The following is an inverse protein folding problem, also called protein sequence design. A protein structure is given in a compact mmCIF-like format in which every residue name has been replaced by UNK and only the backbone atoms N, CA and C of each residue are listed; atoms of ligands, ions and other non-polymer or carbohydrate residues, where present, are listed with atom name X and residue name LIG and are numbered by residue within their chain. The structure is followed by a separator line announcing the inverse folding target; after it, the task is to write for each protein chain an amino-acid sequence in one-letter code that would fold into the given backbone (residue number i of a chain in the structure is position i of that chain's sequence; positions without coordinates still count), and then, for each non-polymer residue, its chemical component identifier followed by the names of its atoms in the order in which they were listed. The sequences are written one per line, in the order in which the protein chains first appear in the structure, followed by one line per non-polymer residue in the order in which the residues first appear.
data_IF_755469966863
#
_entry.id   IF_755469966863
#
_cell.length_a   1.000
_cell.length_b   1.000
_cell.length_c   1.000
_cell.angle_alpha   90.00
_cell.angle_beta   90.00
_cell.angle_gamma   90.00
#
_symmetry.space_group_name_H-M   'P 1'
#
loop_
_entity.id
_entity.type
_entity.pdbx_description
1 polymer ?
#
# COMPACT_ATOMS: atom_id res chain seq x y z
N UNK A 1 7.25 -7.47 22.80
CA UNK A 1 5.82 -8.13 23.06
C UNK A 1 5.32 -9.00 21.54
N UNK A 2 4.31 -8.22 21.38
CA UNK A 2 3.85 -8.67 19.72
C UNK A 2 4.53 -8.86 19.08
N UNK A 3 5.42 -8.74 18.57
CA UNK A 3 6.55 -9.45 16.82
C UNK A 3 6.84 -11.18 16.89
N UNK A 4 6.74 -11.03 18.24
CA UNK A 4 7.28 -13.11 18.37
C UNK A 4 6.46 -13.76 17.72
N UNK A 5 5.15 -13.53 17.29
CA UNK A 5 4.23 -14.60 16.22
C UNK A 5 4.46 -13.53 14.43
N UNK A 6 5.51 -12.72 14.49
CA UNK A 6 5.40 -12.35 12.88
C UNK A 6 6.94 -12.98 12.80
N UNK A 7 6.97 -13.59 11.42
CA UNK A 7 8.24 -13.62 10.86
C UNK A 7 8.56 -12.88 10.08
N UNK A 8 9.81 -12.79 9.12
CA UNK A 8 10.30 -11.54 8.33
C UNK A 8 9.36 -11.87 7.22
N UNK A 9 9.08 -10.82 5.97
CA UNK A 9 8.77 -10.86 4.90
C UNK A 9 9.56 -11.72 4.20
N UNK A 10 8.87 -13.15 3.34
CA UNK A 10 9.58 -13.87 2.60
C UNK A 10 8.78 -13.95 1.59
N UNK A 11 9.17 -14.11 0.54
CA UNK A 11 8.79 -14.62 -1.23
C UNK A 11 9.59 -15.50 -1.35
N UNK A 12 8.64 -16.82 -0.95
CA UNK A 12 9.24 -18.11 -1.07
C UNK A 12 10.71 -18.20 -2.11
N UNK A 13 11.85 -19.13 -2.49
CA UNK A 13 12.47 -18.80 -3.67
C UNK A 13 11.47 -19.85 -4.63
N UNK A 14 11.47 -19.19 -5.94
CA UNK A 14 10.55 -19.70 -7.10
C UNK A 14 11.74 -20.52 -7.90
N UNK A 15 11.66 -21.97 -8.22
CA UNK A 15 12.11 -22.89 -8.84
C UNK A 15 11.23 -23.06 -9.58
N UNK A 16 9.60 -22.82 -9.82
CA UNK A 16 8.66 -22.88 -11.51
C UNK A 16 9.31 -21.82 -12.61
N UNK A 17 8.77 -22.36 -13.81
CA UNK A 17 8.69 -21.77 -14.86
C UNK A 17 7.71 -20.57 -15.11
N UNK A 18 6.53 -20.77 -14.53
CA UNK A 18 5.61 -19.95 -13.93
C UNK A 18 5.56 -19.25 -12.97
N UNK A 19 5.15 -18.04 -12.95
CA UNK A 19 5.25 -17.40 -11.43
C UNK A 19 4.33 -16.33 -11.43
N UNK A 20 3.59 -16.91 -10.65
CA UNK A 20 2.10 -15.84 -10.28
C UNK A 20 1.47 -15.76 -8.84
N UNK A 21 2.68 -15.50 -8.29
CA UNK A 21 2.52 -15.37 -6.25
C UNK A 21 2.39 -14.13 -6.11
N UNK A 22 3.42 -13.34 -6.52
CA UNK A 22 4.01 -11.64 -6.27
C UNK A 22 3.38 -10.35 -6.51
N UNK A 23 2.47 -10.92 -7.44
CA UNK A 23 2.11 -9.88 -8.60
C UNK A 23 3.14 -8.78 -9.68
N UNK A 24 4.03 -9.66 -9.71
CA UNK A 24 5.25 -9.10 -10.45
C UNK A 24 5.04 -9.04 -12.19
N UNK A 25 5.60 -7.59 -12.62
CA UNK A 25 5.60 -7.89 -13.79
C UNK A 25 6.59 -8.29 -14.52
N UNK A 26 5.73 -9.65 -15.38
CA UNK A 26 6.70 -10.22 -16.63
C UNK A 26 7.65 -9.24 -17.53
N UNK A 27 7.31 -8.24 -17.20
CA UNK A 27 8.07 -7.27 -18.76
C UNK A 27 8.96 -6.44 -17.67
N UNK A 28 10.40 -6.43 -18.55
CA UNK A 28 11.06 -5.62 -18.03
C UNK A 28 11.22 -4.00 -19.05
N UNK A 29 10.70 -3.20 -18.23
CA UNK A 29 10.79 -1.88 -18.79
C UNK A 29 11.99 -1.44 -19.03
N UNK A 30 12.63 -1.56 -18.55
CA UNK A 30 14.34 -1.29 -19.26
C UNK A 30 14.79 -2.19 -20.49
N UNK A 31 13.85 -2.90 -21.01
CA UNK A 31 14.20 -3.41 -22.38
C UNK A 31 14.03 -2.90 -23.24
N UNK A 32 12.98 -1.40 -23.50
CA UNK A 32 13.00 -0.50 -24.07
C UNK A 32 13.90 0.23 -24.31
N UNK A 33 14.39 0.54 -25.33
CA UNK A 33 15.83 1.64 -25.73
C UNK A 33 15.42 2.68 -25.57
N UNK A 34 14.30 3.31 -25.56
CA UNK A 34 14.07 4.77 -25.06
C UNK A 34 14.34 4.94 -23.78
N UNK A 35 13.77 4.04 -23.08
CA UNK A 35 13.58 3.95 -21.27
C UNK A 35 15.01 3.94 -20.78
N UNK A 36 15.55 2.92 -21.10
CA UNK A 36 17.06 2.41 -21.14
C UNK A 36 18.14 3.81 -21.25
N UNK A 37 17.84 4.52 -22.39
CA UNK A 37 18.60 5.68 -22.19
C UNK A 37 18.30 6.71 -21.90
N UNK A 38 17.29 7.09 -21.16
CA UNK A 38 16.20 7.81 -20.34
C UNK A 38 17.11 7.48 -18.36
N UNK A 39 17.51 5.99 -18.60
CA UNK A 39 18.01 5.76 -17.10
C UNK A 39 18.83 5.85 -17.19
N UNK A 40 19.90 5.78 -18.65
CA UNK A 40 21.66 5.94 -18.59
C UNK A 40 21.97 7.69 -18.37
N UNK A 41 21.24 8.13 -18.71
CA UNK A 41 21.05 9.87 -18.73
C UNK A 41 21.07 10.51 -17.36
N UNK A 42 19.80 9.70 -16.85
CA UNK A 42 19.51 10.09 -15.02
C UNK A 42 20.61 9.87 -14.60
N UNK A 43 21.11 7.99 -14.31
CA UNK A 43 21.81 8.04 -13.85
C UNK A 43 23.98 9.18 -13.70
N UNK A 44 24.02 9.02 -15.22
CA UNK A 44 25.04 9.62 -15.61
C UNK A 44 24.72 11.53 -14.22
N UNK A 45 23.51 11.79 -14.54
CA UNK A 45 23.31 13.07 -13.87
C UNK A 45 23.15 13.07 -12.57
N UNK A 46 22.94 11.69 -11.74
CA UNK A 46 23.60 12.00 -10.05
C UNK A 46 24.33 12.62 -9.57
N UNK A 47 23.78 13.10 -8.20
CA UNK A 47 24.98 13.60 -7.38
C UNK A 47 25.04 13.30 -5.80
N UNK A 48 25.55 11.79 -5.71
CA UNK A 48 25.45 10.93 -4.76
C UNK A 48 26.15 11.48 -3.27
N UNK A 49 26.84 12.33 -3.38
CA UNK A 49 27.32 13.56 -2.33
C UNK A 49 26.60 14.37 -2.23
N UNK A 50 25.46 14.40 -2.87
CA UNK A 50 24.53 15.59 -2.22
C UNK A 50 23.40 15.10 -1.83
N UNK A 51 23.06 16.03 -0.88
CA UNK A 51 21.40 15.25 0.00
C UNK A 51 20.26 15.79 -1.22
N UNK A 52 19.28 14.80 -1.47
CA UNK A 52 17.95 14.48 -2.36
C UNK A 52 17.12 16.00 -1.78
N UNK A 53 16.50 16.70 -2.67
CA UNK A 53 15.09 16.99 -2.23
C UNK A 53 14.78 16.13 -1.33
N UNK A 54 13.95 16.64 -0.07
CA UNK A 54 13.23 15.90 0.76
C UNK A 54 12.22 15.62 0.43
N UNK A 55 11.40 16.42 -0.02
CA UNK A 55 10.04 15.53 -0.67
C UNK A 55 10.02 14.71 -1.90
N UNK A 56 11.16 14.71 -2.07
CA UNK A 56 11.02 14.13 -3.66
C UNK A 56 10.16 15.14 -4.95
N UNK A 57 10.67 16.33 -4.79
CA UNK A 57 9.69 17.86 -5.51
C UNK A 57 9.51 17.06 -6.80
N UNK A 58 10.69 16.50 -7.86
CA UNK A 58 10.89 16.51 -9.28
C UNK A 58 9.75 15.14 -9.21
N UNK A 59 9.90 14.04 -8.59
CA UNK A 59 8.97 12.85 -8.51
C UNK A 59 7.45 12.97 -8.62
N UNK A 60 7.00 14.06 -7.38
CA UNK A 60 6.06 14.73 -7.00
C UNK A 60 5.05 15.57 -8.41
N UNK A 61 6.27 16.13 -8.63
CA UNK A 61 5.51 17.13 -9.72
C UNK A 61 5.54 16.23 -10.53
N UNK A 62 6.04 15.62 -11.60
CA UNK A 62 5.95 14.49 -12.96
C UNK A 62 4.72 14.00 -12.41
N UNK A 63 4.26 13.33 -11.03
CA UNK A 63 3.07 12.44 -10.97
C UNK A 63 2.05 13.28 -10.59
N UNK A 64 2.22 14.63 -10.23
CA UNK A 64 0.94 15.40 -10.60
C UNK A 64 0.67 15.84 -11.77
N UNK A 65 1.59 15.92 -12.65
CA UNK A 65 1.07 16.25 -14.23
C UNK A 65 0.55 15.15 -15.15
N UNK A 66 1.34 13.76 -14.22
CA UNK A 66 0.07 12.91 -14.71
C UNK A 66 -1.04 12.52 -14.48
N UNK A 67 -1.31 12.70 -13.04
CA UNK A 67 -2.68 12.39 -13.02
C UNK A 67 -3.59 13.42 -12.88
N UNK A 68 -2.71 15.25 -13.29
CA UNK A 68 -4.08 16.46 -13.17
C UNK A 68 -4.34 16.77 -11.93
N UNK A 69 -3.32 16.57 -10.95
CA UNK A 69 -3.43 16.90 -9.61
C UNK A 69 -2.67 18.24 -8.96
N UNK A 70 -2.88 18.47 -7.59
CA UNK A 70 -1.83 19.42 -7.05
C UNK A 70 -0.64 18.73 -6.55
N UNK A 71 0.74 18.84 -6.47
CA UNK A 71 1.67 18.15 -6.31
C UNK A 71 1.50 17.90 -4.55
N UNK A 72 0.78 19.15 -4.07
CA UNK A 72 0.85 18.83 -2.35
C UNK A 72 0.08 17.80 -2.11
N UNK A 73 -0.82 17.23 -2.85
CA UNK A 73 -1.36 15.99 -2.54
C UNK A 73 -0.55 14.12 -2.79
N UNK A 74 0.15 14.67 -2.98
CA UNK A 74 0.93 13.34 -3.36
C UNK A 74 2.09 13.33 -2.28
N UNK A 75 2.42 11.99 -1.45
CA UNK A 75 3.42 11.66 -0.69
C UNK A 75 4.08 10.52 -1.40
N UNK A 76 5.14 10.62 -1.80
CA UNK A 76 6.62 9.19 -2.50
C UNK A 76 7.13 9.01 -1.15
N UNK A 77 7.44 8.15 -1.39
CA UNK A 77 7.63 6.66 -0.76
C UNK A 77 8.89 5.44 -1.33
N UNK A 78 9.53 4.61 -0.63
CA UNK A 78 9.91 3.10 -1.46
C UNK A 78 9.04 2.54 -0.97
N UNK A 79 8.10 2.32 -2.57
CA UNK A 79 7.39 1.59 -2.38
C UNK A 79 5.79 1.73 -1.50
N UNK A 80 4.97 1.08 -1.55
CA UNK A 80 3.61 1.32 -1.29
C UNK A 80 3.98 1.13 0.61
N UNK A 81 4.52 0.09 0.83
CA UNK A 81 4.61 -0.48 2.13
C UNK A 81 5.53 0.45 2.72
N UNK A 82 6.20 1.25 2.67
CA UNK A 82 6.88 2.62 3.00
C UNK A 82 5.84 3.41 3.80
N UNK A 83 4.84 3.83 2.86
CA UNK A 83 3.72 4.93 2.53
C UNK A 83 2.27 3.97 3.24
N UNK A 84 2.49 2.64 3.34
CA UNK A 84 1.53 2.42 4.73
C UNK A 84 1.79 2.64 5.88
N UNK A 85 3.20 2.38 6.07
CA UNK A 85 3.74 2.32 7.32
C UNK A 85 3.85 4.19 7.99
N UNK A 86 4.16 4.97 6.84
CA UNK A 86 3.84 6.31 7.07
C UNK A 86 2.35 7.13 7.77
N UNK A 87 1.21 5.94 7.11
CA UNK A 87 0.02 6.56 7.47
C UNK A 87 -0.26 5.90 8.97
N UNK A 88 -0.17 4.98 9.26
CA UNK A 88 -0.08 3.66 10.46
C UNK A 88 0.35 4.76 11.47
N UNK A 89 2.09 4.86 11.55
CA UNK A 89 2.33 5.76 13.02
C UNK A 89 1.98 6.96 12.58
N UNK A 90 1.53 7.54 11.88
CA UNK A 90 1.18 9.27 11.92
C UNK A 90 -0.17 9.12 12.63
N UNK A 91 -1.14 7.95 12.31
CA UNK A 91 -2.38 8.19 12.77
C UNK A 91 -2.74 7.34 13.83
N UNK A 92 -1.94 6.17 14.35
CA UNK A 92 -1.88 5.38 15.45
C UNK A 92 -1.03 5.45 16.22
N UNK A 93 -1.58 5.38 17.65
CA UNK A 93 -0.93 5.09 18.59
C UNK A 93 -1.26 3.48 19.16
N UNK A 94 -0.38 3.09 20.17
CA UNK A 94 -0.37 1.67 20.82
C UNK A 94 -1.89 1.27 21.21
N UNK A 95 -2.30 0.62 21.26
CA UNK A 95 -3.95 0.17 21.30
C UNK A 95 -4.41 0.88 20.49
N UNK A 96 -4.49 1.83 19.84
CA UNK A 96 -5.21 2.31 19.08
C UNK A 96 -6.00 1.24 17.86
N UNK A 97 -6.92 1.39 17.28
CA UNK A 97 -7.99 0.41 16.25
C UNK A 97 -7.67 0.72 15.01
N UNK A 98 -7.39 -0.12 14.72
CA UNK A 98 -7.48 -0.11 12.86
C UNK A 98 -8.41 -0.82 12.23
N UNK A 99 -8.98 -0.75 11.52
CA UNK A 99 -10.24 -0.88 10.66
C UNK A 99 -10.26 -1.73 9.25
N UNK A 100 -10.41 -2.54 8.91
CA UNK A 100 -10.16 -3.45 7.63
C UNK A 100 -11.50 -4.53 7.41
N UNK A 101 -10.96 -5.11 6.20
CA UNK A 101 -11.87 -6.11 5.82
C UNK A 101 -10.38 -7.85 5.50
N UNK A 102 -11.24 -8.65 5.39
CA UNK A 102 -10.40 -9.88 4.74
C UNK A 102 -11.59 -10.92 3.76
N UNK A 103 -10.64 -10.86 3.06
CA UNK A 103 -9.13 -11.13 2.79
C UNK A 103 -8.91 -9.89 2.26
N UNK A 104 -7.47 -9.08 2.11
CA UNK A 104 -7.30 -8.40 2.22
C UNK A 104 -5.40 -8.18 2.26
N UNK A 105 -4.80 -7.10 1.39
CA UNK A 105 -3.48 -7.19 1.44
C UNK A 105 -2.98 -7.09 3.38
N UNK A 106 -1.41 -8.00 3.67
CA UNK A 106 -1.63 -8.32 5.21
C UNK A 106 -0.50 -7.06 5.85
N UNK A 107 0.36 -6.05 5.26
CA UNK A 107 0.78 -5.38 5.37
C UNK A 107 0.42 -4.27 6.23
N UNK A 108 -1.39 -4.55 6.30
CA UNK A 108 -1.71 -3.52 7.51
C UNK A 108 -1.79 -3.97 8.62
N UNK A 109 -2.18 -5.18 9.05
CA UNK A 109 -2.14 -5.83 9.95
C UNK A 109 -0.95 -5.62 10.59
N UNK A 110 0.51 -6.01 10.00
CA UNK A 110 1.49 -6.35 9.95
C UNK A 110 1.73 -4.75 11.01
N UNK A 111 1.89 -4.13 9.89
CA UNK A 111 2.54 -2.51 10.13
C UNK A 111 1.83 -2.13 11.80
N UNK A 112 0.30 -1.70 11.65
CA UNK A 112 -0.54 -1.83 13.37
C UNK A 112 -0.14 -2.77 14.36
N UNK A 113 0.71 -4.12 13.95
CA UNK A 113 1.54 -4.68 14.66
C UNK A 113 2.42 -4.18 15.93
N UNK A 114 3.42 -3.98 14.49
CA UNK A 114 4.39 -3.15 14.85
C UNK A 114 4.56 -2.16 16.00
N UNK A 115 3.63 -1.27 15.73
CA UNK A 115 3.04 -0.11 16.56
C UNK A 115 2.41 -0.20 17.85
N UNK A 116 1.94 -1.74 18.10
CA UNK A 116 1.01 -2.42 19.17
C UNK A 116 -0.55 -1.70 18.85
N UNK A 117 -0.72 -1.62 17.70
CA UNK A 117 -2.15 -1.07 17.39
C UNK A 117 -2.82 -2.31 17.00
N UNK A 118 -4.30 -2.73 17.19
CA UNK A 118 -4.99 -3.71 17.47
C UNK A 118 -5.97 -3.64 15.59
N UNK A 119 -5.67 -4.22 15.24
CA UNK A 119 -6.70 -4.91 14.07
C UNK A 119 -8.16 -5.48 14.01
N UNK A 120 -9.09 -5.08 13.59
CA UNK A 120 -10.29 -5.78 13.22
C UNK A 120 -10.52 -5.64 11.94
N UNK A 121 -10.37 -6.98 11.79
CA UNK A 121 -11.11 -7.32 9.96
C UNK A 121 -12.45 -7.84 9.89
N UNK A 122 -13.24 -7.39 8.92
CA UNK A 122 -14.93 -7.35 8.87
C UNK A 122 -14.69 -8.79 7.53
N UNK A 123 -15.03 -9.87 7.58
CA UNK A 123 -15.32 -11.00 6.31
C UNK A 123 -15.78 -10.26 5.49
N UNK A 124 -15.83 -10.47 4.30
CA UNK A 124 -16.05 -10.22 3.15
C UNK A 124 -17.35 -11.27 2.66
N UNK A 125 -18.32 -10.77 1.92
CA UNK A 125 -19.24 -11.81 1.94
C UNK A 125 -19.30 -13.04 0.66
N UNK A 126 -19.90 -14.08 0.46
CA UNK A 126 -19.50 -14.87 -0.30
C UNK A 126 -19.55 -14.11 -2.21
N UNK A 127 -18.27 -14.48 -2.69
CA UNK A 127 -17.67 -14.02 -3.89
C UNK A 127 -17.00 -12.66 -3.86
N UNK A 128 -16.21 -12.58 -2.46
CA UNK A 128 -15.65 -11.19 -2.48
C UNK A 128 -16.18 -9.40 -2.22
N UNK A 129 -17.30 -10.02 -2.52
CA UNK A 129 -18.13 -8.69 -1.88
C UNK A 129 -17.80 -7.99 -0.60
N UNK A 130 -17.83 -6.94 -0.61
CA UNK A 130 -17.83 -5.78 0.56
C UNK A 130 -18.58 -6.12 1.56
N UNK A 131 -18.80 -6.88 2.65
CA UNK A 131 -19.50 -6.15 3.42
C UNK A 131 -19.80 -5.09 4.19
N UNK A 132 -20.81 -4.01 3.80
CA UNK A 132 -20.98 -2.21 4.13
C UNK A 132 -21.52 -2.79 5.71
N UNK A 133 -22.92 -3.28 5.55
CA UNK A 133 -23.05 -3.35 7.01
C UNK A 133 -22.36 -3.67 7.68
N UNK A 134 -21.59 -4.99 7.85
CA UNK A 134 -20.35 -4.98 8.73
C UNK A 134 -19.67 -4.22 8.94
N UNK A 135 -18.90 -3.47 7.94
CA UNK A 135 -18.06 -2.59 8.16
C UNK A 135 -18.73 -1.56 8.67
N UNK A 136 -19.99 -0.84 8.55
CA UNK A 136 -20.24 -0.06 9.67
C UNK A 136 -20.85 -0.31 10.93
N UNK A 137 -21.00 -1.65 11.06
CA UNK A 137 -21.19 -2.13 12.45
C UNK A 137 -19.93 -2.42 13.49
N UNK A 138 -19.37 -2.46 12.70
CA UNK A 138 -17.34 -2.34 13.39
C UNK A 138 -17.33 -1.21 13.51
N UNK A 139 -17.28 0.20 13.02
CA UNK A 139 -17.22 1.07 13.03
C UNK A 139 -17.58 1.65 14.37
N UNK A 140 -19.04 1.31 14.24
CA UNK A 140 -19.91 1.89 15.49
C UNK A 140 -19.50 1.18 16.58
N UNK A 141 -19.42 -0.33 16.55
CA UNK A 141 -18.66 -0.84 18.06
C UNK A 141 -17.77 -0.77 18.54
N UNK A 142 -16.55 -0.36 17.33
CA UNK A 142 -15.53 -0.54 17.96
C UNK A 142 -14.79 0.77 17.70
N UNK A 143 -15.21 2.10 16.98
CA UNK A 143 -14.68 3.31 17.21
C UNK A 143 -12.82 3.36 16.41
N UNK A 144 -13.02 2.88 15.23
CA UNK A 144 -11.09 2.36 14.88
C UNK A 144 -11.02 4.28 15.23
N UNK A 145 -9.52 4.35 14.83
CA UNK A 145 -9.09 5.29 14.37
C UNK A 145 -8.97 5.62 12.93
N UNK A 146 -8.61 4.53 12.43
CA UNK A 146 -8.10 4.26 10.84
C UNK A 146 -8.95 3.18 10.26
N UNK A 147 -9.41 3.31 9.07
CA UNK A 147 -10.26 2.66 8.21
C UNK A 147 -9.72 2.20 7.29
N UNK A 148 -8.94 1.24 6.68
CA UNK A 148 -8.09 0.93 5.52
C UNK A 148 -8.92 0.17 4.76
N UNK A 149 -9.51 0.70 3.22
CA UNK A 149 -10.34 -0.41 2.60
C UNK A 149 -9.19 -0.41 1.20
N UNK A 150 -8.83 -1.86 0.85
CA UNK A 150 -8.13 -1.88 -0.27
C UNK A 150 -8.96 -2.22 -1.79
N UNK A 151 -8.56 -1.09 -2.26
CA UNK A 151 -9.18 -0.71 -3.98
C UNK A 151 -8.57 -0.45 -5.11
N UNK A 152 -8.39 -1.25 -5.85
CA UNK A 152 -9.33 -2.61 -6.06
C UNK A 152 -8.08 -3.88 -5.06
N UNK A 153 -9.02 -4.13 -4.49
CA UNK A 153 -8.59 -5.38 -3.62
C UNK A 153 -7.13 -6.28 -3.96
N UNK A 154 -6.39 -6.28 -3.18
CA UNK A 154 -5.38 -7.76 -3.39
C UNK A 154 -6.05 -8.11 -2.06
N UNK A 155 -5.71 -10.16 -2.40
CA UNK A 155 -5.62 -10.60 -3.87
C UNK A 155 -6.81 -10.48 -4.46
N UNK A 156 -7.80 -10.09 -4.52
CA UNK A 156 -8.91 -10.81 -4.94
C UNK A 156 -9.39 -10.02 -6.07
N UNK A 157 -8.64 -8.93 -6.40
CA UNK A 157 -8.82 -8.04 -6.99
C UNK A 157 -10.26 -7.33 -7.53
N UNK A 158 -10.86 -7.42 -6.84
CA UNK A 158 -12.14 -6.83 -6.42
C UNK A 158 -12.47 -5.57 -5.83
N UNK A 159 -13.52 -4.47 -6.62
CA UNK A 159 -13.15 -2.95 -6.97
C UNK A 159 -14.65 -2.54 -6.21
N UNK A 160 -14.11 -1.58 -5.58
CA UNK A 160 -15.47 -1.15 -4.87
C UNK A 160 -15.94 0.33 -5.67
N UNK A 161 -16.84 0.49 -6.52
CA UNK A 161 -17.36 1.52 -7.13
C UNK A 161 -17.80 2.83 -6.79
N UNK A 162 -17.58 3.74 -7.26
CA UNK A 162 -17.69 5.24 -6.60
C UNK A 162 -18.94 5.22 -6.43
N UNK A 163 -19.60 5.12 -6.74
CA UNK A 163 -21.00 5.17 -5.87
C UNK A 163 -21.36 4.33 -4.52
N UNK A 164 -20.90 2.95 -4.58
CA UNK A 164 -20.62 2.70 -3.21
C UNK A 164 -20.06 3.53 -1.89
N UNK A 165 -18.94 4.47 -2.75
CA UNK A 165 -18.05 4.69 -1.18
C UNK A 165 -18.73 6.42 -0.71
N UNK A 166 -20.35 6.71 -1.52
CA UNK A 166 -20.89 7.56 -0.74
C UNK A 166 -21.82 7.87 0.18
N UNK A 167 -21.78 6.22 0.89
CA UNK A 167 -22.91 6.14 1.72
C UNK A 167 -22.02 5.51 2.84
#
# INVERSE_FOLDING_TARGET
KTLKDFGPYAVAPIHEKTVINANESYFNILSLPSVMKDAEEALASLKPQIYPAPMADTLREAIADYLSVDPSWILAGNGGDEVITYIINTFLDPEDILLTHAPTFDMYDTEAAVIGAKTISVPDLPGFKRDWDGIAKAVEKYQPKLTVLCNPNNPTSSAIKNRDMKH
#
